data_IF_935653904098
#
_entry.id   IF_935653904098
#
_cell.length_a   1.000
_cell.length_b   1.000
_cell.length_c   1.000
_cell.angle_alpha   90.00
_cell.angle_beta   90.00
_cell.angle_gamma   90.00
#
_symmetry.space_group_name_H-M   'P 1'
#
loop_
_entity.id
_entity.type
_entity.pdbx_description
1 polymer ?
#
# COMPACT_ATOMS: atom_id res chain seq x y z
N UNK A 1 21.10 -19.03 -21.88
CA UNK A 1 20.09 -18.71 -23.02
C UNK A 1 19.09 -19.74 -22.51
N UNK A 2 17.67 -19.63 -22.49
CA UNK A 2 16.59 -20.33 -22.86
C UNK A 2 15.48 -19.23 -22.05
N UNK A 3 14.80 -18.42 -23.40
CA UNK A 3 14.04 -17.55 -23.49
C UNK A 3 12.53 -17.76 -23.54
N UNK A 4 11.37 -17.94 -22.86
CA UNK A 4 9.68 -18.46 -23.58
C UNK A 4 8.90 -17.25 -23.34
N UNK A 5 8.42 -16.85 -23.81
CA UNK A 5 7.43 -15.79 -24.10
C UNK A 5 6.05 -16.45 -23.82
N UNK A 6 5.78 -15.47 -23.27
CA UNK A 6 4.23 -15.61 -22.94
C UNK A 6 3.51 -14.22 -22.88
N UNK A 7 3.04 -14.37 -23.64
CA UNK A 7 2.26 -12.92 -24.01
C UNK A 7 0.92 -12.98 -23.21
N UNK A 8 0.75 -11.14 -22.69
CA UNK A 8 -0.45 -10.77 -22.03
C UNK A 8 0.33 -9.56 -21.45
N UNK A 9 -0.03 -8.55 -22.02
CA UNK A 9 -0.04 -7.21 -21.41
C UNK A 9 -0.14 -6.63 -20.05
N UNK A 10 0.49 -7.07 -18.45
CA UNK A 10 0.62 -6.46 -17.30
C UNK A 10 0.99 -5.16 -17.71
N UNK A 11 0.51 -4.02 -17.44
CA UNK A 11 1.45 -3.05 -16.86
C UNK A 11 2.14 -3.17 -15.60
N UNK A 12 3.34 -3.49 -15.55
CA UNK A 12 4.08 -3.56 -14.62
C UNK A 12 4.34 -2.25 -14.54
N UNK A 13 3.69 -1.42 -13.64
CA UNK A 13 4.25 -0.49 -12.91
C UNK A 13 5.51 -0.86 -12.67
N UNK A 14 6.47 0.00 -13.23
CA UNK A 14 8.35 0.08 -12.84
C UNK A 14 8.54 -0.11 -11.58
N UNK A 15 8.52 -1.13 -10.54
CA UNK A 15 9.00 -1.23 -9.47
C UNK A 15 10.56 -1.22 -9.89
N UNK A 16 11.23 -0.55 -8.58
CA UNK A 16 12.70 -1.13 -9.02
C UNK A 16 13.14 -2.63 -9.03
N UNK A 17 14.15 -3.04 -9.69
CA UNK A 17 13.79 -4.21 -9.77
C UNK A 17 14.07 -5.00 -8.49
N UNK A 18 13.43 -6.07 -8.62
CA UNK A 18 12.86 -6.88 -7.19
C UNK A 18 11.81 -6.74 -6.46
N UNK A 19 11.06 -5.63 -6.64
CA UNK A 19 9.86 -4.68 -5.70
C UNK A 19 8.71 -5.26 -6.70
N UNK A 20 7.57 -5.54 -5.88
CA UNK A 20 6.38 -5.68 -6.44
C UNK A 20 5.56 -4.51 -6.08
N UNK A 21 4.98 -3.28 -6.45
CA UNK A 21 4.11 -2.81 -6.03
C UNK A 21 2.88 -2.79 -5.33
N UNK A 22 2.61 -2.85 -4.29
CA UNK A 22 1.96 -3.01 -3.60
C UNK A 22 0.58 -2.09 -3.44
N UNK A 23 0.91 -0.72 -3.80
CA UNK A 23 0.00 0.60 -4.14
C UNK A 23 0.05 0.83 -4.99
N UNK A 24 -1.04 1.20 -5.90
CA UNK A 24 -1.41 1.83 -7.40
C UNK A 24 -1.71 3.19 -7.57
N UNK A 25 -0.88 4.02 -6.62
CA UNK A 25 -1.29 5.22 -6.56
C UNK A 25 -2.81 5.89 -6.63
N UNK A 26 -3.85 5.11 -6.76
CA UNK A 26 -4.87 5.38 -7.02
C UNK A 26 -6.41 5.28 -6.25
N UNK A 27 -5.79 3.99 -5.34
CA UNK A 27 -6.67 2.75 -4.89
C UNK A 27 -6.19 2.28 -3.76
N UNK A 28 -7.29 2.08 -2.81
CA UNK A 28 -6.92 1.40 -1.70
C UNK A 28 -7.49 0.06 -2.31
N UNK A 29 -7.11 -0.63 -3.29
CA UNK A 29 -7.19 -1.96 -3.76
C UNK A 29 -6.48 -2.89 -3.07
N UNK A 30 -6.83 -4.07 -2.50
CA UNK A 30 -5.68 -4.89 -1.35
C UNK A 30 -5.51 -4.19 -0.24
N UNK A 31 -5.85 -3.12 0.00
CA UNK A 31 -6.09 -2.34 1.31
C UNK A 31 -6.93 -2.59 2.45
N UNK A 32 -7.28 -3.23 4.02
CA UNK A 32 -8.64 -2.73 4.60
C UNK A 32 -8.61 -2.30 5.40
N UNK A 33 -9.06 -1.13 6.31
CA UNK A 33 -9.21 -0.73 7.34
C UNK A 33 -9.55 -1.76 8.33
N UNK A 34 -8.96 -1.59 9.79
CA UNK A 34 -8.89 -2.47 10.72
C UNK A 34 -9.27 -1.67 12.00
N UNK A 35 -10.21 -2.02 13.08
CA UNK A 35 -10.88 -2.97 12.35
C UNK A 35 -11.93 -2.44 11.55
N UNK A 36 -12.88 -3.35 11.71
CA UNK A 36 -13.89 -3.34 10.50
C UNK A 36 -15.54 -2.72 10.99
N UNK A 37 -15.89 -1.62 10.01
CA UNK A 37 -17.15 -1.19 10.39
C UNK A 37 -16.87 0.31 10.96
N UNK A 38 -15.56 0.74 11.56
CA UNK A 38 -15.31 2.17 11.98
C UNK A 38 -15.50 2.96 10.73
N UNK A 39 -15.61 4.97 11.11
CA UNK A 39 -15.43 5.69 10.19
C UNK A 39 -14.36 5.58 9.63
N UNK A 40 -14.34 5.73 7.96
CA UNK A 40 -13.66 5.55 7.09
C UNK A 40 -12.46 6.51 7.24
N UNK A 41 -10.79 6.21 7.56
CA UNK A 41 -9.88 7.07 8.03
C UNK A 41 -8.73 7.12 7.27
N UNK A 42 -8.91 5.71 6.31
CA UNK A 42 -7.61 6.24 5.11
C UNK A 42 -8.11 6.47 3.64
N UNK A 43 -7.69 7.92 2.75
CA UNK A 43 -7.95 7.87 1.68
C UNK A 43 -6.64 7.99 0.93
N UNK A 44 -6.90 8.00 -0.82
CA UNK A 44 -6.17 8.64 -1.66
C UNK A 44 -5.95 9.87 -2.14
N UNK A 45 -5.16 10.78 -1.80
CA UNK A 45 -5.12 12.29 -2.18
C UNK A 45 -3.37 12.19 -2.96
N UNK A 46 -3.47 12.26 -3.69
CA UNK A 46 -2.47 12.94 -5.02
C UNK A 46 -1.20 11.98 -5.07
N UNK A 47 -1.75 10.36 -4.96
CA UNK A 47 -1.39 9.64 -5.15
C UNK A 47 -0.22 9.16 -3.93
N UNK A 48 -1.21 9.68 -2.74
CA UNK A 48 -0.41 9.16 -1.50
C UNK A 48 -1.95 8.61 -0.51
N UNK A 49 -1.19 7.48 0.17
CA UNK A 49 -2.55 7.43 1.04
C UNK A 49 -2.16 8.05 2.25
N UNK A 50 -3.34 8.50 2.73
CA UNK A 50 -3.28 9.53 3.73
C UNK A 50 -4.48 8.98 4.89
N UNK A 51 -3.99 9.32 6.08
CA UNK A 51 -5.03 8.50 7.17
C UNK A 51 -5.05 10.18 8.12
N UNK A 52 -6.19 10.03 8.19
CA UNK A 52 -6.89 11.58 8.52
C UNK A 52 -7.11 11.74 10.19
N UNK A 53 -6.50 10.80 10.88
CA UNK A 53 -5.88 10.54 12.30
C UNK A 53 -7.26 10.72 13.41
N UNK A 54 -7.87 11.73 13.03
CA UNK A 54 -9.16 12.38 13.92
C UNK A 54 -10.31 11.46 13.71
N UNK A 55 -10.24 10.42 13.22
CA UNK A 55 -11.63 9.71 13.51
C UNK A 55 -11.23 8.17 14.52
N UNK A 56 -10.59 8.05 15.27
CA UNK A 56 -10.02 7.20 15.97
C UNK A 56 -8.92 6.47 15.57
N UNK A 57 -8.63 5.28 15.93
CA UNK A 57 -7.73 4.02 16.01
C UNK A 57 -7.70 3.13 15.17
N UNK A 58 -7.70 3.56 13.76
CA UNK A 58 -7.78 2.74 12.77
C UNK A 58 -6.46 2.34 11.80
N UNK A 59 -6.22 1.34 11.43
CA UNK A 59 -5.10 0.81 10.86
C UNK A 59 -5.44 0.14 9.40
N UNK A 60 -4.37 0.34 8.45
CA UNK A 60 -4.68 0.31 6.97
C UNK A 60 -3.55 -0.86 7.01
N UNK A 61 -4.37 -1.99 6.64
CA UNK A 61 -3.42 -3.53 5.84
C UNK A 61 -3.86 -3.88 4.97
N UNK A 62 -2.62 -4.52 4.15
CA UNK A 62 -2.03 -4.69 3.04
C UNK A 62 -3.00 -6.48 3.01
N UNK A 63 -3.65 -7.21 2.31
CA UNK A 63 -4.92 -8.37 2.56
C UNK A 63 -3.67 -8.98 2.16
N UNK A 64 -2.02 -9.36 1.77
CA UNK A 64 -1.64 -10.48 1.15
C UNK A 64 -1.33 -10.89 2.46
N UNK A 65 -2.03 -12.77 2.59
CA UNK A 65 -1.72 -13.65 3.77
C UNK A 65 -0.52 -14.17 3.90
N UNK A 66 0.09 -14.28 2.55
CA UNK A 66 1.36 -15.14 2.20
C UNK A 66 2.32 -14.36 2.48
N UNK A 67 2.50 -12.90 2.99
CA UNK A 67 4.26 -12.59 3.21
C UNK A 67 4.41 -13.01 4.63
N UNK A 68 5.92 -13.39 4.03
CA UNK A 68 7.06 -14.12 5.17
C UNK A 68 8.07 -12.87 5.20
N UNK A 69 9.27 -13.68 4.57
CA UNK A 69 10.62 -12.69 4.37
C UNK A 69 10.43 -11.63 3.28
N UNK A 70 10.27 -10.49 3.49
CA UNK A 70 10.34 -9.52 2.67
C UNK A 70 11.23 -8.48 2.81
N UNK A 71 11.18 -7.78 2.08
CA UNK A 71 12.00 -5.96 1.98
C UNK A 71 10.84 -4.96 1.76
N UNK A 72 10.69 -4.36 2.65
CA UNK A 72 9.41 -2.62 2.42
C UNK A 72 10.38 -1.60 2.34
N UNK A 73 10.11 -1.28 0.96
CA UNK A 73 10.50 0.51 0.86
C UNK A 73 9.59 1.05 0.33
N UNK A 74 9.72 1.88 1.26
CA UNK A 74 8.27 3.65 1.10
C UNK A 74 9.41 4.61 1.55
N UNK A 75 8.20 5.72 1.39
CA UNK A 75 8.11 7.18 1.54
C UNK A 75 7.41 7.62 2.83
N UNK A 76 7.60 8.06 3.62
CA UNK A 76 6.12 9.12 4.43
C UNK A 76 6.85 10.17 4.68
N UNK A 77 5.70 10.73 5.21
CA UNK A 77 5.79 12.57 5.67
C UNK A 77 4.67 12.29 7.03
N UNK A 78 5.08 13.00 7.84
CA UNK A 78 4.21 13.89 8.79
C UNK A 78 4.30 15.46 8.51
N UNK A 79 2.61 15.65 9.04
CA UNK A 79 2.41 16.94 9.54
C UNK A 79 2.56 17.42 11.05
N UNK A 80 3.98 18.33 11.32
CA UNK A 80 4.31 17.99 13.24
C UNK A 80 4.21 16.82 13.64
N UNK A 81 3.58 16.85 14.94
CA UNK A 81 3.65 15.52 16.23
C UNK A 81 2.74 14.22 16.14
N UNK A 82 3.02 13.69 14.62
CA UNK A 82 2.21 12.76 14.27
C UNK A 82 2.39 11.71 15.24
N UNK A 83 2.00 10.28 15.34
CA UNK A 83 1.89 9.23 15.75
C UNK A 83 1.46 7.92 14.80
N UNK A 84 2.71 7.63 13.76
CA UNK A 84 1.92 5.93 12.68
C UNK A 84 3.50 5.25 12.64
N UNK A 85 3.13 4.01 12.33
CA UNK A 85 4.39 3.07 11.91
C UNK A 85 3.59 1.90 10.99
N UNK A 86 4.94 1.15 10.49
CA UNK A 86 4.57 0.38 9.46
C UNK A 86 5.13 -0.91 10.70
#
# INVERSE_FOLDING_TARGET
>A
MVLVPVGGARAEKAGEEGFAAIFDGKTLKGWEEMPAGDARAWTVVGGMIVGDGDKGRGYLVYQNRELADFELKFSYRFPGKGNSGV
#
